data_IF_736753814851
#
_entry.id   IF_736753814851
#
_cell.length_a   1.000
_cell.length_b   1.000
_cell.length_c   1.000
_cell.angle_alpha   90.00
_cell.angle_beta   90.00
_cell.angle_gamma   90.00
#
_symmetry.space_group_name_H-M   'P 1'
#
loop_
_entity.id
_entity.type
_entity.pdbx_description
1 polymer ?
#
# COMPACT_ATOMS: atom_id res chain seq x y z
N UNK A 1 20.15 -43.38 -18.58
CA UNK A 1 19.94 -42.02 -18.88
C UNK A 1 19.43 -41.49 -18.06
N UNK A 2 20.39 -40.43 -17.55
CA UNK A 2 19.73 -39.33 -16.50
C UNK A 2 19.87 -38.42 -16.83
N UNK A 3 18.43 -37.39 -16.79
CA UNK A 3 18.48 -36.07 -17.19
C UNK A 3 18.32 -35.40 -16.21
N UNK A 4 19.50 -34.26 -16.35
CA UNK A 4 19.71 -33.19 -15.31
C UNK A 4 18.73 -32.34 -15.80
N UNK A 5 18.11 -31.53 -15.08
CA UNK A 5 16.97 -30.14 -15.37
C UNK A 5 18.22 -29.17 -14.21
N UNK A 6 18.68 -29.13 -15.16
CA UNK A 6 19.94 -27.48 -14.92
C UNK A 6 18.55 -26.19 -14.07
N UNK A 7 18.13 -25.87 -12.72
CA UNK A 7 17.65 -24.93 -12.79
C UNK A 7 18.49 -23.44 -12.88
N UNK A 8 18.40 -22.72 -14.03
CA UNK A 8 19.13 -21.65 -14.32
C UNK A 8 18.22 -20.21 -13.15
N UNK A 9 19.47 -19.88 -12.23
CA UNK A 9 19.51 -18.72 -11.43
C UNK A 9 18.79 -17.94 -12.10
N UNK A 10 17.82 -17.27 -11.64
CA UNK A 10 16.95 -16.04 -11.61
C UNK A 10 17.84 -14.96 -11.04
N UNK A 11 17.87 -14.55 -12.08
CA UNK A 11 19.06 -12.97 -11.74
C UNK A 11 18.27 -12.15 -10.83
N UNK A 12 18.80 -12.12 -9.32
CA UNK A 12 18.18 -10.76 -7.99
C UNK A 12 18.77 -9.73 -8.96
N UNK A 13 18.43 -8.89 -9.66
CA UNK A 13 19.19 -7.42 -10.07
C UNK A 13 19.29 -6.84 -9.31
N UNK A 14 20.77 -7.08 -9.28
CA UNK A 14 21.62 -5.88 -8.43
C UNK A 14 21.36 -3.98 -8.65
N UNK A 15 20.53 -3.62 -8.05
CA UNK A 15 20.02 -2.32 -8.19
C UNK A 15 21.20 -1.58 -7.49
N UNK A 16 22.15 -0.39 -8.02
CA UNK A 16 22.93 0.54 -7.41
C UNK A 16 21.67 0.97 -5.90
N UNK A 17 22.66 1.15 -4.95
CA UNK A 17 22.04 2.43 -3.58
C UNK A 17 21.86 3.73 -3.86
N UNK A 18 22.03 4.17 -4.93
CA UNK A 18 21.50 5.67 -5.07
C UNK A 18 20.19 5.81 -5.98
N UNK A 19 20.06 4.76 -6.75
CA UNK A 19 19.17 4.72 -7.36
C UNK A 19 17.56 4.09 -6.40
N UNK A 20 17.89 3.12 -5.62
CA UNK A 20 16.60 2.60 -4.75
C UNK A 20 16.07 3.95 -3.74
N UNK A 21 17.01 4.76 -3.44
CA UNK A 21 16.65 6.28 -2.53
C UNK A 21 15.75 7.28 -3.18
N UNK A 22 16.36 7.10 -4.51
CA UNK A 22 15.44 7.94 -5.61
C UNK A 22 13.77 7.60 -5.37
N UNK A 23 13.83 6.63 -5.45
CA UNK A 23 12.55 5.97 -5.20
C UNK A 23 11.63 5.81 -4.50
N UNK A 24 12.26 5.91 -3.10
CA UNK A 24 11.43 6.28 -1.58
C UNK A 24 11.48 7.16 -1.25
N UNK A 25 11.58 8.75 -2.36
CA UNK A 25 11.09 9.64 -1.81
C UNK A 25 9.72 10.06 -1.62
N UNK A 26 9.40 10.80 -1.25
CA UNK A 26 7.97 11.12 -0.77
C UNK A 26 7.57 11.62 -2.52
N UNK A 27 6.60 11.04 -3.15
CA UNK A 27 5.92 11.54 -4.42
C UNK A 27 5.27 13.33 -4.30
N UNK A 28 5.12 13.64 -3.28
CA UNK A 28 4.88 14.96 -3.21
C UNK A 28 6.08 16.12 -3.19
N UNK A 29 6.12 16.65 -4.32
CA UNK A 29 7.32 17.34 -5.12
C UNK A 29 7.64 18.15 -4.40
N UNK A 30 8.71 18.97 -4.28
CA UNK A 30 8.88 19.96 -4.03
C UNK A 30 8.05 21.70 -4.16
N UNK A 31 8.10 22.00 -3.02
CA UNK A 31 6.80 23.46 -3.20
C UNK A 31 7.64 24.33 -4.00
N UNK A 32 8.01 24.13 -5.36
CA UNK A 32 8.37 25.39 -6.12
C UNK A 32 7.87 26.67 -6.27
N UNK A 33 7.85 27.50 -5.38
CA UNK A 33 7.19 28.86 -5.72
C UNK A 33 7.04 29.61 -6.75
N UNK A 34 6.43 29.64 -7.28
CA UNK A 34 5.91 30.62 -8.25
C UNK A 34 6.59 32.01 -8.07
N UNK A 35 7.08 33.02 -8.64
CA UNK A 35 7.48 34.64 -8.12
C UNK A 35 6.22 35.04 -7.96
N UNK A 36 6.19 35.56 -6.66
CA UNK A 36 5.07 36.10 -6.26
C UNK A 36 4.63 35.66 -4.92
N UNK A 37 4.86 34.19 -5.16
CA UNK A 37 3.76 33.79 -3.82
C UNK A 37 4.79 33.24 -3.01
N UNK A 38 4.52 33.77 -1.58
CA UNK A 38 4.27 33.39 -0.40
C UNK A 38 5.11 31.78 0.34
N UNK A 39 6.38 31.58 0.70
CA UNK A 39 6.24 30.13 1.29
C UNK A 39 5.69 30.19 2.87
N UNK A 40 4.54 29.56 2.97
CA UNK A 40 3.72 29.33 3.92
C UNK A 40 4.33 28.07 4.87
N UNK A 41 4.18 28.71 5.99
CA UNK A 41 4.89 27.57 7.28
C UNK A 41 4.30 26.46 6.75
N UNK A 42 5.58 25.75 7.35
CA UNK A 42 5.97 23.72 7.34
C UNK A 42 6.38 23.72 7.96
N UNK A 43 6.12 22.67 9.38
CA UNK A 43 7.10 22.59 10.08
C UNK A 43 7.76 20.99 10.16
N UNK A 44 7.76 20.38 8.56
CA UNK A 44 8.05 19.18 7.80
C UNK A 44 8.70 19.69 6.97
N UNK A 45 10.60 19.39 7.08
CA UNK A 45 10.99 19.31 6.25
C UNK A 45 10.88 18.34 4.68
N UNK A 46 10.54 18.56 3.90
CA UNK A 46 9.93 17.54 2.70
C UNK A 46 11.45 16.92 2.31
N UNK A 47 12.61 17.59 2.07
CA UNK A 47 13.77 16.79 1.28
C UNK A 47 14.67 15.96 2.36
N UNK A 48 14.27 16.31 3.73
CA UNK A 48 14.87 15.28 4.52
C UNK A 48 13.98 14.16 4.72
N UNK A 49 13.20 13.67 4.13
CA UNK A 49 12.08 12.29 4.79
C UNK A 49 11.97 11.35 3.64
N UNK A 50 12.54 10.39 3.27
CA UNK A 50 12.53 9.29 3.16
C UNK A 50 11.55 7.95 3.56
N UNK A 51 10.50 7.19 2.61
CA UNK A 51 10.13 5.91 2.97
C UNK A 51 11.31 4.95 3.30
N UNK A 52 11.37 3.73 4.12
CA UNK A 52 12.00 2.76 4.20
C UNK A 52 12.10 1.82 3.30
N UNK A 53 10.82 1.44 2.96
CA UNK A 53 10.36 0.33 1.99
C UNK A 53 9.56 1.01 1.08
N UNK A 54 9.61 0.71 -0.53
CA UNK A 54 8.16 1.04 -1.27
C UNK A 54 7.02 1.07 -0.75
N UNK A 55 6.40 -0.33 -0.35
CA UNK A 55 5.46 -0.77 -0.10
C UNK A 55 4.85 0.22 1.25
N UNK A 56 5.50 1.02 1.38
CA UNK A 56 4.95 1.76 2.71
C UNK A 56 4.41 3.16 2.55
N UNK A 57 4.42 3.33 0.64
CA UNK A 57 4.04 4.91 0.04
C UNK A 57 2.68 4.81 -0.25
N UNK A 58 1.94 3.53 -0.17
CA UNK A 58 0.68 3.62 -1.29
C UNK A 58 -0.01 3.23 -0.04
N UNK A 59 -1.03 3.94 0.94
CA UNK A 59 -1.92 3.95 2.03
C UNK A 59 -3.14 3.19 1.17
N UNK A 60 -3.21 2.51 0.10
CA UNK A 60 -4.74 1.89 -0.50
C UNK A 60 -5.02 1.02 0.47
N UNK A 61 -5.87 0.66 0.63
CA UNK A 61 -6.08 -0.54 1.46
C UNK A 61 -6.38 -1.62 0.40
N UNK A 62 -5.58 -2.66 0.41
CA UNK A 62 -4.73 -4.04 -0.11
C UNK A 62 -5.39 -5.24 0.86
N UNK A 63 -6.39 -5.50 0.79
CA UNK A 63 -6.74 -6.90 1.27
C UNK A 63 -5.88 -8.06 0.61
N UNK A 64 -5.73 -9.21 1.57
CA UNK A 64 -5.14 -10.50 0.89
C UNK A 64 -6.39 -11.14 0.27
N UNK A 65 -6.13 -11.97 -1.01
CA UNK A 65 -7.12 -11.99 -2.09
C UNK A 65 -8.30 -12.93 -1.32
N UNK A 66 -9.25 -12.84 -1.46
CA UNK A 66 -10.38 -13.85 -0.95
C UNK A 66 -11.08 -13.62 0.71
N UNK A 67 -10.38 -12.48 1.29
CA UNK A 67 -10.01 -12.74 3.16
C UNK A 67 -11.71 -11.77 3.02
N UNK A 68 -12.06 -12.30 4.08
CA UNK A 68 -13.33 -11.34 4.74
C UNK A 68 -13.19 -10.54 4.38
N UNK A 69 -11.71 -9.35 4.87
CA UNK A 69 -12.03 -7.96 4.70
C UNK A 69 -11.89 -7.47 3.54
N UNK A 70 -11.35 -7.95 2.25
CA UNK A 70 -11.06 -7.67 0.79
C UNK A 70 -13.02 -7.69 0.57
N UNK A 71 -13.47 -8.91 0.40
CA UNK A 71 -15.11 -9.11 0.12
C UNK A 71 -15.57 -7.71 0.72
N UNK A 72 -15.67 -7.07 1.59
CA UNK A 72 -15.85 -5.92 2.96
C UNK A 72 -16.08 -4.55 1.76
N UNK A 73 -14.68 -4.56 1.83
CA UNK A 73 -13.85 -3.33 0.66
C UNK A 73 -14.74 -3.50 -0.01
N UNK A 74 -14.51 -4.53 -1.22
CA UNK A 74 -15.48 -4.81 -2.17
C UNK A 74 -17.02 -4.29 -2.47
N UNK A 75 -17.64 -4.55 -1.36
CA UNK A 75 -19.19 -4.29 -1.35
C UNK A 75 -19.35 -2.89 -0.91
N UNK A 76 -18.92 -2.41 0.10
CA UNK A 76 -18.85 -1.38 1.23
C UNK A 76 -18.07 -0.43 0.73
N UNK A 77 -16.71 -0.18 0.76
CA UNK A 77 -15.96 0.84 0.21
C UNK A 77 -15.91 1.68 -0.28
N UNK A 78 -17.41 1.42 -1.55
CA UNK A 78 -17.91 2.89 -2.58
C UNK A 78 -19.29 3.52 -1.90
N UNK A 79 -19.61 2.67 -1.22
CA UNK A 79 -20.92 3.82 -0.20
C UNK A 79 -20.37 4.56 1.22
N UNK A 80 -20.54 5.88 0.88
CA UNK A 80 -20.54 6.45 2.32
C UNK A 80 -21.72 6.95 3.09
N UNK A 81 -22.24 7.11 4.61
CA UNK A 81 -22.58 7.78 5.28
C UNK A 81 -23.92 6.70 5.18
N UNK A 82 -25.20 7.43 5.00
CA UNK A 82 -26.75 6.80 5.30
C UNK A 82 -26.33 5.57 4.28
N UNK A 83 -26.30 5.74 3.41
CA UNK A 83 -26.15 4.23 2.57
C UNK A 83 -25.27 2.82 2.72
N UNK A 84 -23.98 3.55 3.29
CA UNK A 84 -23.17 2.69 4.36
C UNK A 84 -23.77 1.62 5.20
N UNK A 85 -24.56 2.48 5.85
CA UNK A 85 -25.24 1.90 6.91
C UNK A 85 -26.25 0.85 6.80
N UNK A 86 -27.02 1.47 5.72
CA UNK A 86 -27.96 0.75 5.33
C UNK A 86 -27.39 -1.16 4.52
N UNK A 87 -26.24 -0.43 3.62
CA UNK A 87 -25.72 -1.80 2.89
C UNK A 87 -25.18 -2.64 4.07
N UNK A 88 -24.15 -2.09 5.03
CA UNK A 88 -23.63 -3.04 5.86
C UNK A 88 -24.75 -3.52 6.90
N UNK A 89 -26.01 -3.12 7.36
CA UNK A 89 -27.15 -3.74 7.76
C UNK A 89 -27.48 -4.54 7.05
N UNK A 90 -27.86 -4.80 5.72
CA UNK A 90 -28.18 -5.78 4.79
C UNK A 90 -27.35 -7.14 4.48
N UNK A 91 -26.20 -6.29 4.95
CA UNK A 91 -25.09 -7.43 4.71
C UNK A 91 -24.58 -8.10 6.34
N UNK A 92 -25.13 -7.76 7.28
CA UNK A 92 -25.13 -8.30 8.62
C UNK A 92 -26.04 -9.21 8.71
N UNK A 93 -27.30 -9.21 7.96
CA UNK A 93 -28.59 -9.73 8.14
C UNK A 93 -28.49 -10.94 7.46
N UNK A 94 -27.48 -11.52 6.84
CA UNK A 94 -27.01 -12.51 5.51
C UNK A 94 -27.00 -12.19 4.46
N UNK A 95 -26.71 -10.44 3.61
CA UNK A 95 -26.58 -11.08 2.54
C UNK A 95 -25.03 -10.86 2.31
N UNK A 96 -24.18 -11.17 3.17
CA UNK A 96 -22.69 -10.98 3.22
C UNK A 96 -22.19 -12.57 3.89
N UNK A 97 -21.39 -13.33 3.15
CA UNK A 97 -20.98 -14.32 3.33
C UNK A 97 -19.71 -14.79 3.57
N UNK A 98 -18.78 -13.58 3.42
CA UNK A 98 -17.32 -12.83 3.55
C UNK A 98 -15.99 -14.31 2.81
N UNK A 99 -15.31 -14.29 3.21
CA UNK A 99 -14.43 -14.72 2.47
C UNK A 99 -13.41 -15.89 3.58
N UNK A 100 -12.33 -16.25 3.55
CA UNK A 100 -11.55 -16.91 4.93
C UNK A 100 -11.13 -15.45 5.26
N UNK A 101 -11.12 -16.03 6.94
CA UNK A 101 -10.50 -15.45 8.18
C UNK A 101 -9.16 -15.95 8.11
N UNK A 102 -7.84 -14.91 7.63
CA UNK A 102 -6.65 -15.47 8.05
C UNK A 102 -5.73 -15.10 9.20
N UNK A 103 -5.10 -15.48 9.94
CA UNK A 103 -4.13 -14.96 11.21
C UNK A 103 -2.79 -15.38 10.50
N UNK A 104 -2.78 -14.94 9.82
CA UNK A 104 -1.39 -14.21 9.17
C UNK A 104 -1.13 -12.80 9.39
N UNK A 105 0.06 -12.30 9.55
CA UNK A 105 0.47 -11.16 9.74
C UNK A 105 0.93 -10.35 8.44
N UNK A 106 0.32 -9.01 8.01
CA UNK A 106 0.51 -8.67 7.37
C UNK A 106 1.37 -7.18 7.75
N UNK A 107 2.03 -7.30 8.57
CA UNK A 107 2.60 -5.75 8.91
C UNK A 107 4.38 -6.02 8.24
N UNK A 108 4.74 -4.67 8.62
CA UNK A 108 6.13 -4.36 8.00
C UNK A 108 7.22 -4.28 8.64
N UNK A 109 8.09 -4.92 9.16
CA UNK A 109 9.06 -5.01 10.29
C UNK A 109 10.16 -4.05 9.61
N UNK A 110 10.41 -2.93 10.60
CA UNK A 110 11.78 -2.32 10.50
C UNK A 110 12.83 -2.52 10.66
N UNK A 111 13.73 -1.92 9.99
CA UNK A 111 15.65 -2.80 10.66
C UNK A 111 16.19 -1.86 11.62
N UNK A 112 15.37 -0.99 12.32
CA UNK A 112 16.13 -0.08 12.93
C UNK A 112 16.97 -1.20 13.95
#
# INVERSE_FOLDING_TARGET
>A
MAIANEQEPVQESSIEPAEKKAKLNISAGNDDLKEGQRRHFSRVERSKISFEAWELTDNTYKGAAGTWGELANEKLGRVRGKDFTKGKNKMKRGGYRGGTITMASGSYKFQD
#
